data_IF_088940112327
#
_entry.id   IF_088940112327
#
_cell.length_a   1.000
_cell.length_b   1.000
_cell.length_c   1.000
_cell.angle_alpha   90.00
_cell.angle_beta   90.00
_cell.angle_gamma   90.00
#
_symmetry.space_group_name_H-M   'P 1'
#
loop_
_entity.id
_entity.type
_entity.pdbx_description
1 polymer ?
#
# COMPACT_ATOMS: atom_id res chain seq x y z
N UNK A 1 10.88 26.96 -3.26
CA UNK A 1 10.92 26.02 -4.42
C UNK A 1 9.65 25.00 -4.28
N UNK A 2 9.05 24.50 -5.48
CA UNK A 2 7.95 23.41 -5.31
C UNK A 2 8.32 21.98 -5.59
N UNK A 3 8.17 21.50 -4.31
CA UNK A 3 8.18 20.35 -4.41
C UNK A 3 6.88 19.93 -5.47
N UNK A 4 7.21 19.06 -6.79
CA UNK A 4 6.11 18.51 -7.39
C UNK A 4 6.16 17.21 -7.08
N UNK A 5 4.73 17.05 -6.59
CA UNK A 5 4.27 15.64 -6.00
C UNK A 5 3.99 14.85 -7.22
N UNK A 6 4.65 13.92 -7.79
CA UNK A 6 4.67 13.12 -9.43
C UNK A 6 2.88 12.96 -8.97
N UNK A 7 2.19 12.53 -10.23
CA UNK A 7 1.30 12.33 -10.11
C UNK A 7 1.14 10.62 -10.52
N UNK A 8 0.59 10.10 -9.66
CA UNK A 8 0.78 8.14 -9.97
C UNK A 8 -0.80 7.79 -10.15
N UNK A 9 -0.87 6.56 -11.57
CA UNK A 9 -2.33 5.96 -11.36
C UNK A 9 -2.54 5.41 -9.93
N UNK A 10 -3.88 5.93 -9.84
CA UNK A 10 -4.96 5.50 -8.69
C UNK A 10 -6.19 5.04 -9.06
N UNK A 11 -7.04 4.00 -8.74
CA UNK A 11 -8.23 3.56 -8.66
C UNK A 11 -8.58 2.11 -9.40
N UNK A 12 -9.55 1.84 -8.95
CA UNK A 12 -9.43 0.34 -9.79
C UNK A 12 -8.85 -0.17 -11.09
N UNK A 13 -8.61 -1.65 -11.27
CA UNK A 13 -8.01 -1.72 -12.18
C UNK A 13 -9.70 -1.95 -13.04
N UNK A 14 -9.15 -1.91 -14.28
CA UNK A 14 -10.71 -2.55 -15.10
C UNK A 14 -11.51 -4.05 -14.91
N UNK A 15 -12.49 -2.93 -14.84
CA UNK A 15 -13.96 -4.32 -14.46
C UNK A 15 -13.66 -5.07 -13.13
N UNK A 16 -12.74 -4.61 -12.24
CA UNK A 16 -12.55 -5.14 -11.10
C UNK A 16 -12.64 -4.17 -9.91
N UNK A 17 -12.96 -5.00 -8.69
CA UNK A 17 -13.03 -4.52 -7.84
C UNK A 17 -12.23 -4.90 -6.52
N UNK A 18 -11.26 -4.18 -5.60
CA UNK A 18 -10.94 -4.48 -4.41
C UNK A 18 -11.34 -5.18 -3.37
N UNK A 19 -11.48 -6.34 -3.26
CA UNK A 19 -11.99 -7.31 -1.66
C UNK A 19 -10.89 -7.41 -0.98
N UNK A 20 -11.04 -7.51 0.35
CA UNK A 20 -10.12 -8.10 1.54
C UNK A 20 -11.13 -9.41 2.10
N UNK A 21 -9.99 -10.52 2.41
CA UNK A 21 -10.64 -11.47 2.73
C UNK A 21 -10.11 -11.52 4.18
N UNK A 22 -11.17 -11.36 5.72
CA UNK A 22 -10.66 -11.39 7.28
C UNK A 22 -9.63 -12.70 7.49
N UNK A 23 -8.98 -12.27 8.18
CA UNK A 23 -7.85 -13.16 9.25
C UNK A 23 -9.05 -14.26 9.95
N UNK A 24 -8.77 -15.41 10.34
CA UNK A 24 -9.48 -15.99 11.04
C UNK A 24 -9.02 -16.45 12.31
N UNK A 25 -7.54 -16.65 12.35
CA UNK A 25 -6.33 -16.24 13.36
C UNK A 25 -6.39 -14.84 14.14
N UNK A 26 -6.45 -14.08 13.09
CA UNK A 26 -6.25 -12.47 13.40
C UNK A 26 -7.28 -11.74 12.70
N UNK A 27 -8.53 -11.63 13.14
CA UNK A 27 -9.62 -11.26 12.65
C UNK A 27 -9.40 -9.26 12.34
N UNK A 28 -8.15 -8.76 12.93
CA UNK A 28 -8.16 -7.50 12.25
C UNK A 28 -7.08 -7.43 10.78
N UNK A 29 -6.88 -9.23 10.41
CA UNK A 29 -5.92 -9.29 8.91
C UNK A 29 -7.13 -8.94 7.47
N UNK A 30 -6.76 -7.57 6.53
CA UNK A 30 -7.81 -7.76 5.77
C UNK A 30 -7.00 -8.20 4.89
N UNK A 31 -7.15 -9.35 4.43
CA UNK A 31 -5.63 -9.45 2.87
C UNK A 31 -6.30 -9.05 1.38
N UNK A 32 -5.59 -8.48 1.08
CA UNK A 32 -6.07 -7.71 -0.46
C UNK A 32 -6.15 -8.55 -1.38
N UNK A 33 -7.34 -9.06 -2.09
CA UNK A 33 -7.51 -9.08 -3.52
C UNK A 33 -8.37 -8.90 -4.64
N UNK A 34 -8.50 -8.92 -6.07
CA UNK A 34 -9.50 -8.22 -6.54
C UNK A 34 -10.54 -9.26 -7.36
N UNK A 35 -12.01 -8.91 -7.75
CA UNK A 35 -13.12 -9.54 -7.80
C UNK A 35 -12.98 -9.08 -9.24
N UNK A 36 -12.71 -9.76 -10.55
CA UNK A 36 -12.67 -8.94 -11.99
C UNK A 36 -14.46 -9.70 -11.89
N UNK A 37 -15.54 -8.78 -12.82
CA UNK A 37 -16.60 -9.27 -13.21
C UNK A 37 -16.60 -9.76 -14.68
N UNK A 38 -17.63 -10.85 -14.90
CA UNK A 38 -17.75 -11.61 -15.66
C UNK A 38 -19.01 -10.70 -16.34
N UNK A 39 -19.16 -11.06 -17.69
CA UNK A 39 -20.24 -10.73 -18.61
C UNK A 39 -21.78 -11.50 -18.03
N UNK A 40 -22.66 -10.83 -17.74
CA UNK A 40 -24.23 -11.25 -16.81
C UNK A 40 -24.61 -12.60 -17.26
N UNK A 41 -24.68 -12.61 -18.78
CA UNK A 41 -24.89 -13.75 -19.57
C UNK A 41 -24.42 -15.28 -19.07
N UNK A 42 -23.01 -14.97 -18.64
CA UNK A 42 -22.12 -16.23 -18.31
C UNK A 42 -22.88 -17.03 -17.07
N UNK A 43 -23.24 -16.08 -16.29
CA UNK A 43 -23.89 -16.79 -15.21
C UNK A 43 -23.38 -17.37 -13.81
N UNK A 44 -22.21 -16.79 -13.67
CA UNK A 44 -20.74 -17.46 -13.29
C UNK A 44 -20.41 -16.08 -12.21
N UNK A 45 -20.13 -16.13 -11.05
CA UNK A 45 -19.82 -15.60 -10.16
C UNK A 45 -18.36 -14.68 -10.40
N UNK A 46 -18.32 -13.44 -10.05
CA UNK A 46 -16.66 -12.99 -10.14
C UNK A 46 -15.49 -13.61 -10.63
N UNK A 47 -14.56 -13.35 -10.75
CA UNK A 47 -13.17 -14.20 -10.78
C UNK A 47 -12.29 -13.50 -9.76
N UNK A 48 -12.34 -14.48 -8.17
CA UNK A 48 -11.46 -13.45 -7.45
C UNK A 48 -9.44 -13.95 -7.69
N UNK A 49 -8.81 -13.06 -7.94
CA UNK A 49 -7.71 -13.47 -8.01
C UNK A 49 -6.50 -12.16 -6.80
N UNK A 50 -5.74 -12.69 -6.59
CA UNK A 50 -4.27 -12.27 -5.80
C UNK A 50 -4.40 -10.74 -6.63
N UNK A 51 -3.89 -9.75 -5.83
CA UNK A 51 -3.75 -8.29 -5.89
C UNK A 51 -2.85 -8.05 -5.08
N UNK A 52 -1.49 -7.36 -5.72
CA UNK A 52 -0.31 -6.75 -5.27
C UNK A 52 -0.50 -4.84 -5.41
N UNK A 53 -1.29 -4.61 -6.05
CA UNK A 53 -1.19 -3.35 -6.38
C UNK A 53 -1.37 -2.37 -4.75
N UNK A 54 -1.97 -3.24 -3.79
CA UNK A 54 -1.82 -1.93 -2.75
C UNK A 54 -2.90 -1.19 -2.23
N UNK A 55 -2.78 -0.30 -1.49
CA UNK A 55 -4.02 0.76 -1.86
C UNK A 55 -4.37 1.64 -2.79
N UNK A 56 -3.26 1.80 -4.04
CA UNK A 56 -3.78 2.73 -4.86
C UNK A 56 -4.83 2.46 -5.69
N UNK A 57 -5.34 0.97 -5.81
CA UNK A 57 -6.67 0.61 -6.16
C UNK A 57 -7.69 0.48 -5.49
N UNK A 58 -7.53 1.07 -4.19
CA UNK A 58 -8.75 0.76 -3.36
C UNK A 58 -9.07 2.23 -3.24
N UNK A 59 -10.39 2.13 -3.92
CA UNK A 59 -11.09 3.88 -3.94
C UNK A 59 -11.48 4.55 -2.49
N UNK A 60 -11.39 3.38 -1.18
CA UNK A 60 -11.97 3.80 -0.06
C UNK A 60 -10.70 4.57 0.92
N UNK A 61 -9.09 4.14 0.09
CA UNK A 61 -8.11 4.89 0.84
C UNK A 61 -7.34 6.15 -0.46
N UNK A 62 -7.48 7.12 0.91
CA UNK A 62 -6.50 8.37 0.29
C UNK A 62 -4.36 8.07 0.09
N UNK A 63 -4.07 7.51 -0.79
CA UNK A 63 -2.91 7.77 -0.59
C UNK A 63 -2.07 9.43 -1.16
N UNK A 64 -1.46 9.42 -0.53
CA UNK A 64 -0.38 10.76 0.11
C UNK A 64 0.73 10.20 -0.37
N UNK A 65 1.54 10.59 -1.40
CA UNK A 65 3.29 9.60 -1.38
C UNK A 65 3.56 10.25 -0.37
N UNK A 66 3.98 11.61 0.00
CA UNK A 66 4.63 12.36 1.24
C UNK A 66 4.56 11.76 2.61
N UNK A 67 2.98 11.36 2.87
CA UNK A 67 3.02 10.99 3.71
C UNK A 67 3.46 9.20 4.19
N UNK A 68 3.56 8.99 3.12
CA UNK A 68 3.81 7.20 2.91
C UNK A 68 2.19 6.47 2.97
N UNK A 69 2.33 5.31 2.93
CA UNK A 69 1.26 4.09 3.03
C UNK A 69 0.86 4.23 4.57
N UNK A 70 -0.19 3.64 5.09
CA UNK A 70 -0.86 3.10 6.08
C UNK A 70 -0.20 1.90 7.02
N UNK A 71 0.89 2.37 8.24
CA UNK A 71 1.38 1.23 8.71
C UNK A 71 1.05 -0.27 8.92
N UNK A 72 0.07 -0.63 7.93
CA UNK A 72 -1.03 -1.64 8.58
C UNK A 72 -0.46 -2.76 9.78
N UNK A 73 0.36 -3.01 9.89
CA UNK A 73 1.79 -4.28 10.64
C UNK A 73 1.99 -3.87 11.63
N UNK A 74 2.31 -2.72 12.00
CA UNK A 74 2.86 -2.00 13.14
C UNK A 74 2.66 -2.59 14.56
N UNK A 75 0.93 -2.48 14.86
CA UNK A 75 0.47 -3.02 15.87
C UNK A 75 0.44 -4.24 16.10
N UNK A 76 1.04 -5.74 15.14
CA UNK A 76 1.46 -7.08 15.08
C UNK A 76 2.06 -7.28 15.11
N UNK A 77 3.25 -6.25 15.03
CA UNK A 77 4.86 -6.57 15.36
C UNK A 77 4.83 -5.98 16.82
N UNK A 78 4.38 -4.86 17.37
CA UNK A 78 4.67 -4.65 18.59
C UNK A 78 3.92 -5.42 20.00
N UNK A 79 2.92 -6.08 18.97
CA UNK A 79 1.71 -6.87 19.84
C UNK A 79 2.82 -8.15 20.18
N UNK A 80 3.89 -8.94 20.18
CA UNK A 80 4.55 -10.04 19.68
C UNK A 80 5.71 -9.86 20.75
N UNK A 81 5.61 -8.77 21.29
CA UNK A 81 6.74 -8.08 22.27
C UNK A 81 8.67 -8.66 22.08
N UNK A 82 8.57 -8.58 20.87
CA UNK A 82 9.69 -9.48 20.33
C UNK A 82 10.68 -8.33 20.04
N UNK A 83 10.57 -6.99 20.07
CA UNK A 83 10.85 -6.16 19.35
C UNK A 83 11.12 -4.71 20.21
N UNK A 84 12.07 -3.37 20.17
CA UNK A 84 12.22 -2.62 20.89
C UNK A 84 12.49 -1.51 19.75
N UNK A 85 11.83 0.04 20.50
CA UNK A 85 12.14 1.34 19.40
C UNK A 85 13.36 1.70 19.79
N UNK A 86 14.29 1.89 18.69
CA UNK A 86 15.35 2.36 18.62
C UNK A 86 15.67 3.58 17.87
N UNK A 87 16.52 4.68 18.15
CA UNK A 87 17.00 5.84 16.96
C UNK A 87 17.59 5.58 16.08
N UNK A 88 16.95 5.44 14.54
CA UNK A 88 17.45 5.53 13.40
C UNK A 88 18.28 6.25 12.91
N UNK A 89 19.45 5.59 12.36
CA UNK A 89 20.73 5.68 12.05
C UNK A 89 20.82 7.51 10.67
N UNK A 90 21.46 8.29 11.36
CA UNK A 90 21.25 9.95 10.73
C UNK A 90 21.47 9.26 9.38
N UNK A 91 21.20 10.17 7.88
CA UNK A 91 21.42 9.96 7.01
C UNK A 91 22.63 10.78 6.53
N UNK A 92 23.67 10.40 6.29
CA UNK A 92 25.10 10.91 5.73
C UNK A 92 25.68 11.15 4.29
N UNK A 93 25.73 12.33 4.06
CA UNK A 93 26.09 12.89 2.29
C UNK A 93 26.43 11.35 1.49
N UNK A 94 27.30 10.33 1.89
CA UNK A 94 27.73 9.10 1.07
C UNK A 94 26.55 8.18 0.97
N UNK A 95 25.59 8.20 1.29
CA UNK A 95 24.06 7.81 1.39
C UNK A 95 23.06 8.09 -0.12
N UNK A 96 23.86 9.09 -0.34
CA UNK A 96 22.72 10.02 -1.62
C UNK A 96 24.38 10.31 -2.57
N UNK A 97 25.33 9.64 -2.87
CA UNK A 97 26.47 9.88 -3.47
C UNK A 97 27.02 11.09 -3.53
N UNK A 98 27.29 11.96 -2.14
CA UNK A 98 27.73 13.37 -2.21
C UNK A 98 26.81 14.39 -2.99
N UNK A 99 25.55 14.17 -3.40
CA UNK A 99 25.10 14.94 -4.50
C UNK A 99 24.61 15.91 -3.38
N UNK A 100 24.60 17.01 -3.66
CA UNK A 100 24.51 18.68 -3.62
C UNK A 100 23.09 18.80 -3.20
N UNK A 101 22.50 20.00 -2.00
CA UNK A 101 21.22 19.55 -1.61
C UNK A 101 19.95 20.27 -2.22
N UNK A 102 20.49 21.11 -3.37
CA UNK A 102 20.26 21.65 -4.37
C UNK A 102 19.84 20.90 -5.99
N UNK A 103 20.23 19.01 -5.77
CA UNK A 103 19.91 18.41 -6.49
C UNK A 103 18.71 17.35 -6.03
N UNK A 104 18.62 17.26 -4.66
CA UNK A 104 18.02 15.86 -4.19
C UNK A 104 16.55 16.48 -3.88
N UNK A 105 16.31 16.98 -5.19
CA UNK A 105 14.76 17.58 -5.06
C UNK A 105 14.12 17.12 -6.66
#
# INVERSE_FOLDING_TARGET
MNAHTPTVTVGELPASKKVHKPGQLHPGLRVPMREISVHPSAGEPPVTVYDASGPYTDTTVKTEIERGLPRLREAWIEARCDVERYEGRTIRPEDNGFVSADRLT
#
